data_IF_006494953968
#
_entry.id   IF_006494953968
#
_cell.length_a   1.000
_cell.length_b   1.000
_cell.length_c   1.000
_cell.angle_alpha   90.00
_cell.angle_beta   90.00
_cell.angle_gamma   90.00
#
_symmetry.space_group_name_H-M   'P 1'
#
loop_
_entity.id
_entity.type
_entity.pdbx_description
1 polymer ?
#
# COMPACT_ATOMS: atom_id res chain seq x y z
N UNK A 1 10.16 -14.75 3.23
CA UNK A 1 8.53 -14.74 2.99
C UNK A 1 7.95 -14.70 4.28
N UNK A 2 8.36 -14.79 5.63
CA UNK A 2 7.60 -14.56 7.22
C UNK A 2 7.52 -12.63 7.18
N UNK A 3 8.80 -11.95 6.69
CA UNK A 3 8.53 -10.73 6.99
C UNK A 3 7.71 -10.04 6.46
N UNK A 4 6.97 -10.22 4.67
CA UNK A 4 6.46 -9.38 4.96
C UNK A 4 4.84 -9.78 4.93
N UNK A 5 4.57 -11.12 5.21
CA UNK A 5 3.05 -11.39 5.74
C UNK A 5 2.56 -10.80 7.00
N UNK A 6 3.93 -10.94 7.98
CA UNK A 6 4.01 -10.15 9.34
C UNK A 6 4.21 -8.75 9.71
N UNK A 7 4.70 -7.80 8.38
CA UNK A 7 4.59 -6.44 8.57
C UNK A 7 3.12 -6.14 7.93
N UNK A 8 2.83 -7.05 7.09
CA UNK A 8 0.77 -6.79 6.50
C UNK A 8 0.15 -6.64 7.77
N UNK A 9 0.27 -8.31 8.81
CA UNK A 9 -0.63 -8.50 9.72
C UNK A 9 -0.58 -7.15 10.54
N UNK A 10 0.37 -6.35 11.05
CA UNK A 10 0.31 -5.39 11.75
C UNK A 10 0.17 -4.39 11.73
N UNK A 11 -0.11 -3.81 10.13
CA UNK A 11 -0.90 -2.55 9.89
C UNK A 11 -2.27 -2.59 10.09
N UNK A 12 -2.48 -1.28 10.70
CA UNK A 12 -3.88 -1.00 11.03
C UNK A 12 -4.40 -0.14 9.86
N UNK A 13 -5.47 -0.04 9.48
CA UNK A 13 -5.59 1.03 8.00
C UNK A 13 -7.28 1.35 7.71
N UNK A 14 -7.68 2.12 7.61
CA UNK A 14 -9.04 2.35 7.68
C UNK A 14 -10.02 1.65 6.42
N UNK A 15 -11.08 0.44 6.35
CA UNK A 15 -11.43 -0.10 6.05
C UNK A 15 -11.50 0.28 4.39
N UNK A 16 -12.12 1.39 4.18
CA UNK A 16 -12.59 2.20 2.92
C UNK A 16 -11.20 2.00 2.20
N UNK A 17 -10.32 3.05 2.58
CA UNK A 17 -8.78 2.51 1.91
C UNK A 17 -7.88 1.21 0.99
N UNK A 18 -8.49 0.54 2.58
CA UNK A 18 -8.44 -0.99 2.17
C UNK A 18 -9.44 -1.58 0.78
N UNK A 19 -10.46 -1.09 1.18
CA UNK A 19 -11.19 -1.71 -0.07
C UNK A 19 -11.31 -0.96 -1.18
N UNK A 20 -10.45 0.26 -1.16
CA UNK A 20 -10.15 1.09 -2.59
C UNK A 20 -9.13 0.48 -3.15
N UNK A 21 -7.94 -0.01 -2.43
CA UNK A 21 -6.45 -0.98 -2.64
C UNK A 21 -6.58 -2.01 -3.01
N UNK A 22 -7.88 -2.74 -2.31
CA UNK A 22 -8.37 -4.10 -3.13
C UNK A 22 -8.68 -3.67 -4.47
N UNK A 23 -9.76 -2.81 -4.91
CA UNK A 23 -10.70 -2.71 -6.20
C UNK A 23 -9.31 -2.07 -6.87
N UNK A 24 -8.55 -1.32 -6.67
CA UNK A 24 -7.52 -0.63 -8.05
C UNK A 24 -6.35 -1.89 -8.24
N UNK A 25 -5.96 -2.75 -7.28
CA UNK A 25 -5.13 -3.87 -7.44
C UNK A 25 -5.69 -4.83 -8.65
N UNK A 26 -6.87 -5.00 -8.42
CA UNK A 26 -7.22 -5.45 -9.77
C UNK A 26 -7.09 -4.91 -11.23
N UNK A 27 -6.36 -3.54 -11.35
CA UNK A 27 -5.83 -2.86 -12.32
C UNK A 27 -5.04 -3.40 -12.67
N UNK A 28 -3.70 -2.98 -14.12
CA UNK A 28 -2.85 -3.54 -14.66
C UNK A 28 -1.83 -2.52 -14.07
N UNK A 29 -2.15 -1.24 -13.36
CA UNK A 29 -1.21 -0.39 -13.09
C UNK A 29 -0.31 -0.48 -11.33
N UNK A 30 -1.21 -1.29 -10.69
CA UNK A 30 -0.94 -1.97 -9.32
C UNK A 30 0.19 -2.24 -9.88
N UNK A 31 0.03 -3.73 -10.74
CA UNK A 31 0.93 -4.29 -11.08
C UNK A 31 2.61 -4.13 -11.80
N UNK A 32 2.27 -2.80 -12.29
CA UNK A 32 3.20 -2.12 -13.40
C UNK A 32 3.91 -1.13 -12.07
N UNK A 33 3.12 -0.54 -11.08
CA UNK A 33 4.15 0.09 -9.92
C UNK A 33 4.86 -1.07 -8.93
N UNK A 34 4.12 -2.56 -8.64
CA UNK A 34 4.47 -3.28 -7.84
C UNK A 34 5.91 -3.47 -8.60
N UNK A 35 5.74 -4.09 -9.60
CA UNK A 35 7.08 -4.23 -10.07
C UNK A 35 7.97 -3.36 -10.52
N UNK A 36 8.20 -2.17 -10.61
CA UNK A 36 8.57 -1.13 -10.33
C UNK A 36 9.43 -0.54 -9.44
N UNK A 37 8.83 -1.04 -8.21
CA UNK A 37 9.77 -0.73 -7.01
C UNK A 37 9.69 -1.90 -5.67
N UNK A 38 10.94 -1.82 -4.91
CA UNK A 38 10.89 -2.63 -4.05
C UNK A 38 9.69 -2.73 -2.77
N UNK A 39 9.13 -4.02 -2.46
CA UNK A 39 8.47 -3.80 -1.53
C UNK A 39 8.76 -3.12 -0.30
N UNK A 40 9.87 -2.78 0.38
CA UNK A 40 10.17 -2.29 1.44
C UNK A 40 10.13 -0.70 0.89
N UNK A 41 10.21 -0.53 -0.24
CA UNK A 41 10.07 1.23 -0.41
C UNK A 41 8.80 1.62 -0.45
N UNK A 42 7.56 0.56 -1.10
CA UNK A 42 6.04 0.95 -0.91
C UNK A 42 5.69 1.00 0.65
N UNK A 43 6.54 -0.27 1.27
CA UNK A 43 6.33 -0.22 2.98
C UNK A 43 6.27 1.02 3.55
N UNK A 44 7.66 1.40 3.72
CA UNK A 44 8.02 2.83 3.38
C UNK A 44 7.46 3.96 3.55
N UNK A 45 6.98 4.52 1.82
CA UNK A 45 6.35 5.25 1.97
C UNK A 45 5.01 4.74 2.58
N UNK A 46 4.16 3.81 2.22
CA UNK A 46 2.85 3.79 3.20
C UNK A 46 2.86 4.20 4.28
N UNK A 47 4.10 3.53 4.81
CA UNK A 47 4.22 4.47 6.72
C UNK A 47 4.16 6.09 6.63
N UNK A 48 5.16 6.75 5.25
CA UNK A 48 4.68 7.96 5.57
C UNK A 48 3.36 8.60 5.43
N UNK A 49 2.37 7.88 4.29
CA UNK A 49 1.36 8.60 4.05
C UNK A 49 0.52 8.06 5.25
N UNK A 50 0.41 7.26 5.91
CA UNK A 50 -0.39 6.60 7.21
C UNK A 50 -0.21 8.01 8.33
N UNK A 51 1.07 8.15 8.28
CA UNK A 51 1.98 9.29 9.17
C UNK A 51 1.30 10.61 8.74
N UNK A 52 1.02 11.04 7.51
CA UNK A 52 0.19 12.19 6.78
C UNK A 52 -0.89 12.59 7.20
N UNK A 53 -1.89 11.27 7.12
CA UNK A 53 -2.93 10.85 7.68
C UNK A 53 -3.57 11.13 8.82
N UNK A 54 -2.83 10.52 9.79
CA UNK A 54 -3.29 10.17 11.16
C UNK A 54 -2.75 12.53 11.95
N UNK A 55 -1.60 12.50 11.29
CA UNK A 55 -1.51 14.20 11.77
C UNK A 55 -1.80 15.64 10.84
N UNK A 56 -3.02 14.73 10.60
CA UNK A 56 -3.72 16.12 9.49
C UNK A 56 -3.37 16.84 8.33
N UNK A 57 -2.03 16.38 8.00
CA UNK A 57 -1.23 17.10 7.26
C UNK A 57 -1.99 17.39 6.24
N UNK A 58 -1.46 18.66 5.86
CA UNK A 58 -1.05 19.69 4.46
C UNK A 58 -0.55 18.44 3.24
N UNK A 59 -0.52 18.11 2.06
CA UNK A 59 -0.13 17.03 1.45
C UNK A 59 -0.56 15.93 1.57
N UNK A 60 -1.12 15.47 2.14
CA UNK A 60 -2.05 13.54 2.67
C UNK A 60 -2.55 13.92 0.97
N UNK A 61 -2.45 12.53 0.76
CA UNK A 61 -3.28 12.39 -1.01
C UNK A 61 -3.94 11.10 -0.51
N UNK A 62 -4.91 10.99 -0.51
CA UNK A 62 -5.75 9.36 -0.50
C UNK A 62 -5.23 8.58 -1.89
N UNK A 63 -5.59 9.23 -2.97
CA UNK A 63 -5.67 8.73 -3.84
C UNK A 63 -4.25 7.92 -3.74
N UNK A 64 -2.85 8.72 -3.83
CA UNK A 64 -1.49 7.81 -3.74
C UNK A 64 -1.05 6.89 -2.86
N UNK A 65 -2.39 7.34 -1.43
CA UNK A 65 -2.30 6.27 -0.65
C UNK A 65 -2.91 4.76 -0.95
N UNK A 66 -4.32 5.00 -1.85
CA UNK A 66 -4.84 3.81 -2.26
C UNK A 66 -3.56 3.09 -3.31
N UNK A 67 -2.79 4.16 -4.34
CA UNK A 67 -1.78 3.31 -5.19
C UNK A 67 -0.74 2.91 -4.84
N UNK A 68 -0.32 2.89 -3.53
CA UNK A 68 0.89 2.72 -2.77
C UNK A 68 0.74 0.82 -2.38
N UNK A 69 -0.82 0.87 -1.67
CA UNK A 69 -1.58 0.06 -0.98
C UNK A 69 -1.86 -0.86 -1.35
N UNK A 70 -2.21 -0.43 -3.16
CA UNK A 70 -2.89 -1.40 -4.10
C UNK A 70 -1.43 -2.16 -4.73
N UNK A 71 -0.61 -1.62 -4.86
CA UNK A 71 1.11 -1.72 -5.65
C UNK A 71 1.23 -2.94 -4.58
N UNK A 72 1.40 -3.08 -2.95
CA UNK A 72 1.58 -3.68 -1.72
C UNK A 72 0.81 -4.77 -1.60
N UNK A 73 -0.30 -4.77 -2.07
CA UNK A 73 -1.33 -6.23 -2.44
C UNK A 73 -1.17 -7.39 -3.66
N UNK A 74 -0.63 -6.12 -4.49
CA UNK A 74 -0.13 -6.87 -5.64
C UNK A 74 1.16 -7.83 -5.76
N UNK A 75 2.47 -7.10 -4.76
CA UNK A 75 3.44 -7.74 -4.89
C UNK A 75 3.07 -9.04 -3.92
N UNK A 76 2.46 -8.92 -2.91
CA UNK A 76 2.50 -9.79 -1.47
C UNK A 76 1.31 -10.75 -2.65
N UNK A 77 0.72 -10.82 -3.37
CA UNK A 77 0.04 -11.82 -4.23
C UNK A 77 1.01 -12.65 -5.36
N UNK A 78 2.42 -12.03 -5.64
CA UNK A 78 3.02 -12.25 -6.64
C UNK A 78 4.29 -13.17 -5.91
N UNK A 79 4.23 -13.32 -4.89
CA UNK A 79 5.55 -13.85 -3.80
C UNK A 79 4.67 -15.17 -3.31
N UNK A 80 3.35 -15.51 -3.45
CA UNK A 80 2.69 -16.53 -3.14
C UNK A 80 2.81 -17.53 -4.62
#
# INVERSE_FOLDING_TARGET
MTDLTAALSRMRRPGLLLRAARMAALTGDAHRRAARRPVQALLAEEEKLNAARLGGGLGYSPTRHVEVMSAILCAARSVS
#
